data_IF_798258389207
#
_entry.id   IF_798258389207
#
_cell.length_a   1.000
_cell.length_b   1.000
_cell.length_c   1.000
_cell.angle_alpha   90.00
_cell.angle_beta   90.00
_cell.angle_gamma   90.00
#
_symmetry.space_group_name_H-M   'P 1'
#
loop_
_entity.id
_entity.type
_entity.pdbx_description
1 polymer ?
#
# COMPACT_ATOMS: atom_id res chain seq x y z
N UNK A 1 -20.30 12.86 15.20
CA UNK A 1 -19.38 12.16 13.90
C UNK A 1 -18.52 11.78 14.88
N UNK A 2 -17.69 11.01 14.71
CA UNK A 2 -16.49 10.27 15.06
C UNK A 2 -15.23 10.96 14.07
N UNK A 3 -14.45 11.26 15.22
CA UNK A 3 -13.51 12.12 14.56
C UNK A 3 -12.38 11.70 13.44
N UNK A 4 -11.72 12.80 12.32
CA UNK A 4 -11.15 12.27 11.55
C UNK A 4 -9.81 11.95 12.52
N UNK A 5 -9.36 10.90 12.40
CA UNK A 5 -7.62 11.09 12.60
C UNK A 5 -7.29 12.34 11.92
N UNK A 6 -6.70 13.37 12.48
CA UNK A 6 -5.75 14.51 11.91
C UNK A 6 -3.94 14.04 11.72
N UNK A 7 -3.70 13.02 12.27
CA UNK A 7 -2.79 12.63 11.95
C UNK A 7 -1.90 11.26 11.46
N UNK A 8 -1.86 10.91 10.13
CA UNK A 8 -0.98 9.87 9.79
C UNK A 8 -0.63 8.35 10.60
N UNK A 9 -1.26 7.52 10.99
CA UNK A 9 -0.74 6.47 12.02
C UNK A 9 0.76 5.67 11.91
N UNK A 10 1.07 5.94 12.67
CA UNK A 10 3.14 5.68 12.83
C UNK A 10 3.68 4.41 11.66
N UNK A 11 4.43 4.62 11.20
CA UNK A 11 5.15 3.42 10.49
C UNK A 11 5.29 2.35 11.54
N UNK A 12 4.49 1.24 11.04
CA UNK A 12 4.58 0.08 11.72
C UNK A 12 4.68 -1.35 10.72
N UNK A 13 4.87 -1.35 9.74
CA UNK A 13 4.24 -2.55 8.93
C UNK A 13 5.92 -2.89 8.49
N UNK A 14 6.92 -1.67 8.18
CA UNK A 14 8.02 -2.03 7.98
C UNK A 14 8.80 -0.80 8.38
N UNK A 15 10.59 -0.70 7.89
CA UNK A 15 11.72 0.19 8.17
C UNK A 15 11.75 0.70 7.03
N UNK A 16 11.25 0.74 6.00
CA UNK A 16 11.43 1.47 4.25
C UNK A 16 10.71 1.29 3.47
N UNK A 17 10.35 2.11 2.53
CA UNK A 17 9.52 1.69 1.53
C UNK A 17 9.98 0.44 0.79
N UNK A 18 11.44 -0.21 0.95
CA UNK A 18 11.45 -1.27 -0.02
C UNK A 18 10.92 -2.61 0.04
N UNK A 19 11.07 -2.11 1.71
CA UNK A 19 10.45 -3.70 2.44
C UNK A 19 8.97 -3.64 2.22
N UNK A 20 8.52 -2.45 2.61
CA UNK A 20 6.80 -2.51 2.08
C UNK A 20 6.55 -2.72 0.97
N UNK A 21 7.13 -3.08 0.02
CA UNK A 21 7.70 -3.00 -1.53
C UNK A 21 7.63 -4.74 -1.85
N UNK A 22 8.35 -5.34 -0.86
CA UNK A 22 8.02 -6.65 -0.84
C UNK A 22 6.78 -7.67 -0.28
N UNK A 23 6.29 -6.99 0.57
CA UNK A 23 4.83 -7.16 1.37
C UNK A 23 3.89 -7.46 0.24
N UNK A 24 3.99 -6.32 -1.35
CA UNK A 24 2.80 -6.45 -2.00
C UNK A 24 3.08 -7.58 -3.29
N UNK A 25 4.07 -8.54 -3.48
CA UNK A 25 3.92 -9.31 -4.07
C UNK A 25 2.78 -10.51 -4.01
N UNK A 26 2.20 -10.96 -4.98
CA UNK A 26 1.29 -11.56 -5.03
C UNK A 26 1.45 -13.19 -5.86
N UNK A 27 1.82 -14.44 -5.57
CA UNK A 27 1.68 -15.37 -6.23
C UNK A 27 0.66 -15.80 -7.13
N UNK A 28 1.14 -15.94 -8.23
CA UNK A 28 -0.22 -16.82 -9.37
C UNK A 28 -0.77 -17.88 -8.50
N UNK A 29 -1.64 -18.17 -7.90
CA UNK A 29 -2.71 -19.47 -7.48
C UNK A 29 -3.84 -19.69 -8.74
N UNK A 30 -3.98 -21.25 -9.08
CA UNK A 30 -4.85 -21.86 -9.96
C UNK A 30 -6.20 -21.92 -9.04
N UNK A 31 -7.00 -20.51 -9.39
CA UNK A 31 -8.06 -20.31 -9.12
C UNK A 31 -8.53 -19.90 -10.25
N UNK A 32 -10.06 -19.42 -10.52
CA UNK A 32 -10.90 -19.19 -11.65
C UNK A 32 -10.88 -17.85 -11.25
N UNK A 33 -10.95 -17.05 -12.76
CA UNK A 33 -10.68 -15.47 -12.89
C UNK A 33 -11.73 -14.54 -12.12
N UNK A 34 -12.99 -15.32 -12.01
CA UNK A 34 -13.89 -14.87 -11.42
C UNK A 34 -13.27 -14.34 -9.84
N UNK A 35 -12.94 -15.75 -9.26
CA UNK A 35 -12.14 -15.67 -7.69
C UNK A 35 -11.02 -14.42 -7.67
N UNK A 36 -10.29 -14.33 -8.33
CA UNK A 36 -9.10 -13.13 -8.54
C UNK A 36 -10.11 -11.61 -8.66
N UNK A 37 -11.00 -11.71 -9.98
CA UNK A 37 -12.15 -10.36 -9.11
C UNK A 37 -12.45 -10.22 -8.08
N UNK A 38 -13.09 -11.13 -7.42
CA UNK A 38 -13.75 -10.99 -6.20
C UNK A 38 -13.00 -10.76 -4.86
N UNK A 39 -11.70 -11.06 -5.29
CA UNK A 39 -10.60 -11.06 -4.43
C UNK A 39 -9.89 -9.48 -4.68
N UNK A 40 -9.86 -8.19 -5.59
CA UNK A 40 -9.74 -7.91 -6.01
C UNK A 40 -10.59 -6.52 -5.81
N UNK A 41 -11.81 -6.50 -5.83
CA UNK A 41 -13.01 -5.99 -5.11
C UNK A 41 -12.11 -5.89 -3.89
N UNK A 42 -12.33 -7.16 -3.35
CA UNK A 42 -12.08 -7.03 -1.46
C UNK A 42 -10.84 -5.89 -1.00
N UNK A 43 -9.87 -6.64 -1.69
CA UNK A 43 -8.63 -5.88 -1.18
C UNK A 43 -8.47 -4.25 -1.74
N UNK A 44 -9.06 -3.85 -2.78
CA UNK A 44 -9.01 -2.32 -3.16
C UNK A 44 -10.61 -2.02 -2.18
N UNK A 45 -11.41 -2.33 -1.99
CA UNK A 45 -12.79 -1.74 -0.68
C UNK A 45 -11.83 -1.58 0.46
N UNK A 46 -10.72 -3.13 0.69
CA UNK A 46 -9.92 -2.62 2.67
C UNK A 46 -9.27 -1.32 2.41
N UNK A 47 -8.58 -0.94 0.90
CA UNK A 47 -7.48 0.03 0.83
C UNK A 47 -8.21 1.34 0.85
N UNK A 48 -9.26 1.17 0.24
CA UNK A 48 -9.99 2.53 0.50
C UNK A 48 -9.84 2.79 1.91
N UNK A 49 -10.82 1.65 3.03
CA UNK A 49 -10.88 1.20 3.90
C UNK A 49 -9.38 1.87 4.82
N UNK A 50 -8.62 1.83 4.64
CA UNK A 50 -7.33 1.58 5.19
C UNK A 50 -6.83 3.47 5.11
N UNK A 51 -6.97 3.70 3.88
CA UNK A 51 -6.94 5.28 3.46
C UNK A 51 -7.40 6.43 4.33
N UNK A 52 -8.64 6.02 4.33
CA UNK A 52 -9.88 7.23 5.28
C UNK A 52 -9.05 6.74 6.87
N UNK A 53 -8.95 5.77 7.30
CA UNK A 53 -8.04 5.31 8.42
C UNK A 53 -6.73 6.24 8.63
N UNK A 54 -6.17 6.57 7.64
CA UNK A 54 -4.77 8.04 7.32
C UNK A 54 -4.03 6.47 7.66
N UNK A 55 -4.09 5.15 7.38
CA UNK A 55 -2.65 4.44 7.88
C UNK A 55 -2.34 3.45 6.12
N UNK A 56 -1.27 4.97 6.21
CA UNK A 56 -0.53 5.05 4.69
C UNK A 56 0.10 3.92 4.19
N UNK A 57 0.78 3.10 5.16
CA UNK A 57 1.28 1.69 4.54
C UNK A 57 0.57 0.46 4.36
N UNK A 58 -0.38 0.64 5.36
CA UNK A 58 -1.56 -0.77 4.73
C UNK A 58 -2.36 0.40 3.70
N UNK A 59 -2.65 1.06 3.22
CA UNK A 59 -3.15 1.54 2.42
C UNK A 59 -2.32 1.12 1.05
N UNK A 60 -0.94 1.40 1.15
CA UNK A 60 -0.17 1.56 0.20
C UNK A 60 -0.35 -0.10 -0.49
N UNK A 61 0.32 -1.12 0.24
CA UNK A 61 0.68 -2.65 0.41
C UNK A 61 -1.10 -3.14 -0.20
N UNK A 62 -1.70 -2.19 -0.10
CA UNK A 62 -3.29 -3.37 -0.61
C UNK A 62 -3.40 -2.35 -1.69
N UNK A 63 -3.13 -0.98 -2.32
CA UNK A 63 -3.37 -0.76 -3.61
C UNK A 63 -2.40 -1.29 -4.38
N UNK A 64 -1.49 -1.60 -3.95
CA UNK A 64 -0.40 -2.33 -5.00
C UNK A 64 -0.45 -3.70 -4.87
N UNK A 65 -0.94 -4.37 -4.19
CA UNK A 65 -1.77 -5.50 -4.28
C UNK A 65 -2.90 -5.91 -5.29
N UNK A 66 -3.89 -5.04 -5.40
CA UNK A 66 -4.57 -5.12 -6.27
C UNK A 66 -4.32 -4.47 -7.56
N UNK A 67 -3.36 -3.59 -7.88
CA UNK A 67 -2.52 -3.28 -9.21
C UNK A 67 -2.26 -4.55 -9.26
N UNK A 68 -0.95 -5.68 -8.63
CA UNK A 68 -0.59 -6.46 -9.30
C UNK A 68 -1.81 -7.98 -9.32
N UNK A 69 -2.56 -8.04 -8.52
CA UNK A 69 -4.06 -9.02 -8.53
C UNK A 69 -4.59 -8.40 -10.55
N UNK A 70 -4.70 -7.21 -10.55
CA UNK A 70 -5.36 -6.93 -12.01
C UNK A 70 -4.92 -6.80 -12.67
N UNK A 71 -3.43 -6.86 -12.61
CA UNK A 71 -2.46 -7.60 -13.71
C UNK A 71 -2.24 -8.88 -14.27
N UNK A 72 -2.58 -9.77 -13.05
CA UNK A 72 -2.85 -11.42 -13.38
C UNK A 72 -4.02 -11.39 -13.93
N UNK A 73 -5.44 -10.87 -13.39
CA UNK A 73 -6.52 -11.17 -14.41
C UNK A 73 -6.60 -10.65 -15.60
N UNK A 74 -5.97 -9.87 -16.39
CA UNK A 74 -5.23 -9.09 -17.69
C UNK A 74 -5.17 -10.12 -18.56
N UNK A 75 -3.98 -10.90 -17.98
CA UNK A 75 -3.30 -11.65 -18.28
C UNK A 75 -3.79 -13.07 -18.55
N UNK A 76 -5.09 -13.41 -18.30
CA UNK A 76 -6.11 -14.83 -18.25
C UNK A 76 -6.74 -14.47 -19.87
N UNK A 77 -6.55 -15.67 -20.83
CA UNK A 77 -7.31 -15.76 -22.18
C UNK A 77 -9.03 -15.85 -21.57
N UNK A 78 -9.56 -16.04 -20.86
CA UNK A 78 -10.75 -16.51 -20.28
C UNK A 78 -11.08 -14.80 -20.21
N UNK A 79 -10.41 -13.53 -19.32
CA UNK A 79 -10.67 -12.39 -19.39
C UNK A 79 -10.88 -11.79 -20.88
N UNK A 80 -9.46 -12.02 -21.07
CA UNK A 80 -10.12 -11.62 -23.27
C UNK A 80 -11.40 -11.51 -23.93
N UNK A 81 -11.58 -13.22 -23.45
CA UNK A 81 -13.25 -12.97 -24.19
C UNK A 81 -14.20 -12.64 -23.13
N UNK A 82 -13.65 -12.01 -21.80
CA UNK A 82 -15.33 -11.85 -21.84
C UNK A 82 -14.60 -10.14 -20.80
N UNK A 83 -14.03 -9.76 -21.72
CA UNK A 83 -13.31 -8.13 -20.93
C UNK A 83 -13.91 -7.33 -20.43
N UNK A 84 -15.64 -6.44 -20.86
CA UNK A 84 -16.22 -5.97 -20.71
C UNK A 84 -17.16 -6.40 -19.14
N UNK A 85 -17.46 -7.76 -19.32
CA UNK A 85 -17.84 -8.37 -18.15
C UNK A 85 -17.04 -7.97 -17.08
N UNK A 86 -15.59 -8.32 -16.94
CA UNK A 86 -14.83 -8.22 -15.55
C UNK A 86 -14.73 -6.66 -15.45
N UNK A 87 -14.69 -5.79 -16.35
CA UNK A 87 -13.98 -4.68 -16.40
C UNK A 87 -15.12 -3.81 -15.64
N UNK A 88 -16.77 -4.53 -16.29
CA UNK A 88 -17.85 -3.62 -15.48
C UNK A 88 -17.74 -4.01 -13.42
N UNK A 89 -17.39 -5.69 -13.60
CA UNK A 89 -17.18 -5.44 -11.78
C UNK A 89 -16.07 -5.29 -11.57
N UNK A 90 -15.01 -4.99 -12.01
CA UNK A 90 -13.75 -4.17 -11.06
C UNK A 90 -14.18 -3.03 -10.98
N UNK A 91 -14.85 -2.32 -11.73
CA UNK A 91 -15.19 -0.98 -11.65
C UNK A 91 -13.91 -0.41 -12.63
N UNK A 92 -14.53 0.69 -13.80
CA UNK A 92 -13.53 1.05 -15.01
C UNK A 92 -12.55 1.93 -14.28
N UNK A 93 -12.78 2.74 -13.42
CA UNK A 93 -11.81 3.94 -12.90
C UNK A 93 -11.34 3.09 -11.28
N UNK A 94 -11.11 2.00 -10.93
CA UNK A 94 -10.68 1.82 -9.90
C UNK A 94 -8.85 1.18 -9.90
N UNK A 95 -8.61 0.44 -11.39
CA UNK A 95 -7.71 0.68 -11.29
C UNK A 95 -6.44 1.52 -11.60
N UNK A 96 -7.21 2.83 -12.31
CA UNK A 96 -6.56 4.36 -11.99
C UNK A 96 -6.29 4.75 -10.84
N UNK A 97 -7.31 4.81 -9.98
CA UNK A 97 -7.35 5.16 -9.07
C UNK A 97 -6.64 4.81 -7.52
N UNK A 98 -6.26 3.03 -7.78
CA UNK A 98 -5.22 2.42 -7.17
C UNK A 98 -3.71 3.00 -7.39
N UNK A 99 -3.93 3.35 -8.85
CA UNK A 99 -2.22 3.62 -8.85
C UNK A 99 -2.26 5.23 -8.82
N UNK A 100 -2.65 5.54 -8.79
CA UNK A 100 -2.71 7.22 -8.29
C UNK A 100 -2.67 7.04 -6.83
N UNK A 101 -3.73 6.53 -5.97
CA UNK A 101 -3.41 6.50 -4.74
C UNK A 101 -2.32 6.07 -4.20
N UNK A 102 -1.41 4.55 -5.09
CA UNK A 102 -0.17 4.22 -4.48
C UNK A 102 0.99 4.99 -4.90
N UNK A 103 1.20 5.80 -5.92
CA UNK A 103 1.66 6.83 -5.99
C UNK A 103 2.01 8.18 -5.22
N UNK A 104 0.55 8.91 -5.22
CA UNK A 104 0.37 9.29 -3.83
C UNK A 104 1.63 9.35 -2.39
N UNK A 105 0.59 7.70 -1.81
CA UNK A 105 0.83 7.12 -0.87
C UNK A 105 2.64 7.04 -0.67
N UNK A 106 3.35 6.26 -1.89
CA UNK A 106 4.67 5.89 -1.75
C UNK A 106 5.59 7.25 -1.71
N UNK A 107 4.92 8.72 -2.19
CA UNK A 107 5.97 10.12 -2.50
C UNK A 107 5.60 10.17 -0.61
N UNK A 108 4.59 10.41 0.03
CA UNK A 108 4.41 10.44 1.46
C UNK A 108 4.86 9.56 2.01
N UNK A 109 4.95 8.02 2.31
CA UNK A 109 5.62 6.66 3.14
C UNK A 109 7.28 7.09 3.24
N UNK A 110 8.00 7.73 1.74
CA UNK A 110 9.29 7.48 1.61
C UNK A 110 9.53 9.40 1.99
N UNK A 111 9.36 10.69 2.24
CA UNK A 111 9.58 11.47 3.01
C UNK A 111 8.85 10.92 4.89
N UNK A 112 8.05 10.03 5.36
CA UNK A 112 7.91 10.04 6.39
C UNK A 112 9.16 9.24 6.90
N UNK A 113 9.19 8.11 6.57
CA UNK A 113 10.54 7.20 6.58
C UNK A 113 11.68 7.68 6.11
N UNK A 114 12.10 8.67 5.86
CA UNK A 114 13.57 9.50 5.41
C UNK A 114 13.61 10.38 6.88
N UNK A 115 12.25 11.01 6.96
CA UNK A 115 12.29 11.83 8.28
C UNK A 115 12.72 10.43 9.77
N UNK A 116 12.06 10.02 9.83
CA UNK A 116 12.06 8.81 10.77
C UNK A 116 14.02 8.04 10.74
N UNK A 117 14.63 8.25 9.94
CA UNK A 117 15.63 7.74 9.97
C UNK A 117 16.62 8.90 10.30
N UNK A 118 16.14 9.87 10.00
CA UNK A 118 17.37 11.59 10.34
C UNK A 118 17.01 11.57 11.92
N UNK A 119 15.69 11.54 12.41
CA UNK A 119 14.94 11.62 13.75
C UNK A 119 16.05 10.92 14.75
N UNK A 120 16.45 9.41 14.02
CA UNK A 120 16.63 8.42 15.11
C UNK A 120 18.16 8.27 15.24
N UNK A 121 18.66 9.10 14.07
CA UNK A 121 20.41 9.28 14.13
C UNK A 121 21.10 10.69 14.91
N UNK A 122 19.92 11.42 14.96
CA UNK A 122 19.85 13.07 15.45
C UNK A 122 19.83 12.72 17.27
N UNK A 123 19.00 11.30 17.59
CA UNK A 123 18.58 10.98 19.09
C UNK A 123 19.91 10.10 19.15
N UNK A 124 20.64 9.14 18.71
CA UNK A 124 21.32 8.38 18.87
C UNK A 124 23.00 9.25 18.85
N UNK A 125 22.99 10.64 18.09
CA UNK A 125 24.21 11.31 18.08
C UNK A 125 24.18 12.49 19.47
N UNK A 126 23.00 13.06 19.81
CA UNK A 126 23.08 13.46 21.26
C UNK A 126 23.56 12.58 22.63
N UNK A 127 22.61 11.24 22.58
CA UNK A 127 23.39 10.28 23.51
C UNK A 127 24.65 10.06 23.21
N UNK A 128 25.10 9.89 22.33
CA UNK A 128 26.76 10.01 22.33
C UNK A 128 27.70 11.50 23.00
N UNK A 129 26.82 11.86 22.59
CA UNK A 129 27.84 13.53 23.40
C UNK A 129 27.34 13.45 24.62
N UNK A 130 25.95 13.55 25.05
CA UNK A 130 25.64 13.02 26.55
C UNK A 130 26.53 12.41 27.40
N UNK A 131 27.06 11.31 26.52
CA UNK A 131 27.82 10.36 27.18
C UNK A 131 29.30 10.57 27.00
N UNK A 132 29.61 11.58 26.15
CA UNK A 132 30.94 11.37 26.41
C UNK A 132 31.15 12.72 27.44
N UNK A 133 30.78 13.59 27.85
CA UNK A 133 30.53 15.03 28.81
C UNK A 133 30.26 14.45 29.68
N UNK A 134 29.97 13.34 30.56
CA UNK A 134 29.60 12.75 31.26
C UNK A 134 30.84 11.51 31.76
N UNK A 135 31.81 11.36 30.69
CA UNK A 135 33.31 10.69 31.21
C UNK A 135 34.65 11.86 31.38
#
# INVERSE_FOLDING_TARGET
MPAVASVPKELYLSSSLKDLNKKTEVKPEKISTKSYVHSALKIFKTAEECRLDRDEERAYVLYMKYVTVYNLIKKRPDFKQQQDYFHSILGPGNIKKAVEEAERLSESLKLRYEEAEVRKKLEEKDRQEEAQRLQ
#
